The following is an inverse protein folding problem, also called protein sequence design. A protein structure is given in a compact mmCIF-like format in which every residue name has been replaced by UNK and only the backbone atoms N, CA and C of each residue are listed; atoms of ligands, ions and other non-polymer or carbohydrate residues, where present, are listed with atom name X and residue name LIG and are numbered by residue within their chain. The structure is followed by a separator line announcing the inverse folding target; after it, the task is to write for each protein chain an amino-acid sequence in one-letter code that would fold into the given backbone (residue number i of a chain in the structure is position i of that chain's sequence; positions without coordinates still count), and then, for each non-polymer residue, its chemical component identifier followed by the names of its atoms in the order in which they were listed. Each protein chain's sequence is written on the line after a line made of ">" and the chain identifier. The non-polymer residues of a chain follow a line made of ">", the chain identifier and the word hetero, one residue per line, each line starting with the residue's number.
data_IF_432498475016
#
_entry.id   IF_432498475016
#
_cell.length_a   1.000
_cell.length_b   1.000
_cell.length_c   1.000
_cell.angle_alpha   90.00
_cell.angle_beta   90.00
_cell.angle_gamma   90.00
#
_symmetry.space_group_name_H-M   'P 1'
#
loop_
_entity.id
_entity.type
_entity.pdbx_description
1 polymer ?
#
# COMPACT_ATOMS: atom_id res chain seq x y z
N UNK A 1 -22.33 -7.91 -7.89
CA UNK A 1 -22.28 -7.40 -6.02
C UNK A 1 -20.91 -7.55 -5.68
N UNK A 2 -20.45 -6.23 -5.49
CA UNK A 2 -19.03 -5.78 -5.02
C UNK A 2 -18.75 -5.97 -3.81
N UNK A 3 -17.89 -6.84 -3.30
CA UNK A 3 -17.66 -6.50 -1.52
C UNK A 3 -16.30 -5.94 -1.68
N UNK A 4 -16.62 -4.98 -0.90
CA UNK A 4 -15.19 -3.98 -0.46
C UNK A 4 -14.38 -4.22 0.46
N UNK A 5 -13.01 -4.26 -0.05
CA UNK A 5 -11.79 -4.45 1.31
C UNK A 5 -12.23 -3.52 1.86
N UNK A 6 -12.20 -3.82 3.23
CA UNK A 6 -12.38 -2.69 4.29
C UNK A 6 -10.72 -2.18 4.59
N UNK A 7 -10.57 -1.33 4.42
CA UNK A 7 -9.59 -0.38 5.35
C UNK A 7 -7.99 -0.84 4.59
N UNK A 8 -7.36 0.00 4.66
CA UNK A 8 -5.81 -0.63 4.88
C UNK A 8 -5.20 0.86 5.66
N UNK A 9 -3.84 0.50 6.64
CA UNK A 9 -3.48 1.10 7.51
C UNK A 9 -2.01 1.04 7.52
N UNK A 10 -1.43 2.39 7.52
CA UNK A 10 -0.04 2.76 7.28
C UNK A 10 -0.05 3.31 8.45
N UNK A 11 1.34 2.42 9.36
CA UNK A 11 1.95 3.52 10.28
C UNK A 11 3.52 4.18 9.78
N UNK A 12 3.80 4.76 9.96
CA UNK A 12 5.52 5.36 10.03
C UNK A 12 6.01 5.68 11.42
N UNK A 13 7.26 4.88 11.34
CA UNK A 13 8.12 5.76 12.42
C UNK A 13 8.92 7.18 12.16
N UNK A 14 8.68 8.39 12.66
CA UNK A 14 9.57 9.10 12.53
C UNK A 14 10.59 9.24 12.96
N UNK A 15 11.98 9.84 13.07
CA UNK A 15 13.24 10.16 13.69
C UNK A 15 12.78 9.78 15.00
N UNK A 16 11.59 10.09 15.95
CA UNK A 16 11.88 9.88 17.07
C UNK A 16 10.79 8.29 17.84
N UNK A 17 11.46 7.68 18.30
CA UNK A 17 10.95 5.99 18.88
C UNK A 17 9.40 5.94 19.16
N UNK A 18 8.63 6.83 19.39
CA UNK A 18 7.80 7.11 19.99
C UNK A 18 5.98 7.75 19.31
N UNK A 19 6.11 7.65 17.78
CA UNK A 19 5.59 8.38 17.48
C UNK A 19 4.93 7.73 15.92
N UNK A 20 4.02 7.21 16.04
CA UNK A 20 3.56 6.75 14.29
C UNK A 20 2.27 7.62 13.97
N UNK A 21 2.82 7.69 12.27
CA UNK A 21 1.56 8.54 11.71
C UNK A 21 0.85 7.53 10.89
N UNK A 22 -0.83 7.37 11.24
CA UNK A 22 -1.92 6.73 10.95
C UNK A 22 -2.29 7.11 9.51
N UNK A 23 -2.22 6.46 8.30
CA UNK A 23 -2.83 6.92 7.01
C UNK A 23 -3.85 5.60 7.02
N UNK A 24 -5.24 6.15 7.09
CA UNK A 24 -6.07 5.13 6.61
C UNK A 24 -6.85 5.70 5.38
N UNK A 25 -7.18 4.51 4.25
CA UNK A 25 -7.74 4.60 3.40
C UNK A 25 -8.64 3.60 2.81
N UNK A 26 -9.60 3.91 2.29
CA UNK A 26 -10.27 2.22 1.79
C UNK A 26 -9.77 2.11 0.11
N UNK A 27 -9.67 0.71 -0.17
CA UNK A 27 -9.38 0.42 -1.44
C UNK A 27 -10.22 0.93 -2.71
N UNK A 28 -11.35 1.39 -2.21
CA UNK A 28 -11.91 2.11 -3.28
C UNK A 28 -11.42 3.84 -3.67
N UNK A 29 -10.46 4.16 -3.22
CA UNK A 29 -9.43 4.94 -3.71
C UNK A 29 -8.68 4.84 -4.72
N UNK A 30 -8.12 3.29 -4.71
CA UNK A 30 -7.47 2.67 -5.96
C UNK A 30 -7.97 2.77 -7.33
N UNK A 31 -7.93 2.36 -8.34
CA UNK A 31 -8.18 1.71 -9.46
C UNK A 31 -8.28 0.48 -9.38
N UNK A 32 -9.26 -0.36 -9.59
CA UNK A 32 -9.34 -1.64 -9.46
C UNK A 32 -8.86 -2.21 -10.27
N UNK A 33 -7.84 -3.93 -9.80
CA UNK A 33 -7.10 -4.31 -11.16
C UNK A 33 -7.96 -4.76 -12.75
N UNK A 34 -9.39 -4.66 -12.53
CA UNK A 34 -10.09 -4.30 -13.93
C UNK A 34 -10.18 -3.48 -15.14
N UNK A 35 -9.46 -2.45 -14.53
CA UNK A 35 -8.88 -1.13 -15.11
C UNK A 35 -8.03 -1.81 -16.11
N UNK A 36 -7.12 -2.59 -15.57
CA UNK A 36 -5.88 -2.36 -16.46
C UNK A 36 -6.04 -3.60 -17.51
N UNK A 37 -7.03 -4.46 -17.13
CA UNK A 37 -7.34 -6.06 -17.64
C UNK A 37 -6.89 -5.73 -19.74
N UNK A 38 -7.64 -5.15 -20.29
CA UNK A 38 -7.26 -4.68 -21.51
C UNK A 38 -6.03 -4.17 -22.03
N UNK A 39 -5.90 -3.42 -21.44
CA UNK A 39 -4.32 -3.01 -21.46
C UNK A 39 -2.83 -3.98 -21.57
N UNK A 40 -3.42 -4.76 -20.37
CA UNK A 40 -1.97 -5.36 -19.95
C UNK A 40 -2.62 -6.95 -21.25
N UNK A 41 -3.50 -7.02 -21.42
CA UNK A 41 -3.76 -8.26 -22.67
C UNK A 41 -3.33 -7.25 -24.19
N UNK A 42 -3.48 -6.25 -24.48
CA UNK A 42 -2.90 -5.50 -25.97
C UNK A 42 -1.78 -5.34 -25.71
N UNK A 43 -0.86 -5.42 -24.93
CA UNK A 43 0.67 -5.39 -24.38
C UNK A 43 1.22 -7.04 -24.17
N UNK A 44 0.61 -8.06 -24.27
CA UNK A 44 1.24 -9.40 -24.12
C UNK A 44 1.50 -9.74 -22.73
N UNK A 45 1.33 -8.40 -21.82
CA UNK A 45 1.36 -8.14 -20.54
C UNK A 45 0.75 -8.97 -19.58
N UNK A 46 -0.50 -9.77 -20.38
CA UNK A 46 -1.62 -10.60 -18.94
C UNK A 46 -0.90 -11.83 -19.19
N UNK A 47 0.31 -12.08 -18.17
CA UNK A 47 0.41 -13.94 -18.18
C UNK A 47 0.54 -14.17 -16.67
N UNK A 48 0.20 -15.19 -16.18
CA UNK A 48 0.48 -15.52 -15.12
C UNK A 48 1.79 -15.16 -14.41
N UNK A 49 1.94 -15.02 -12.30
CA UNK A 49 2.85 -14.13 -12.48
C UNK A 49 2.82 -12.79 -12.46
N UNK A 50 1.98 -12.27 -13.21
CA UNK A 50 1.82 -10.39 -13.07
C UNK A 50 1.19 -9.97 -12.47
N UNK A 51 2.12 -9.40 -11.51
CA UNK A 51 1.61 -8.07 -10.30
C UNK A 51 0.96 -6.76 -10.63
N UNK A 52 -0.25 -6.53 -10.60
CA UNK A 52 -0.31 -5.12 -10.62
C UNK A 52 -0.65 -4.55 -9.73
N UNK A 53 0.20 -3.29 -9.69
CA UNK A 53 0.25 -2.14 -8.54
C UNK A 53 -0.61 -1.22 -9.05
N UNK A 54 -2.27 -1.09 -8.01
CA UNK A 54 -2.94 -0.46 -8.43
C UNK A 54 -2.47 1.27 -8.16
N UNK A 55 -1.53 1.64 -7.79
CA UNK A 55 -1.27 3.16 -7.09
C UNK A 55 -0.95 2.88 -5.34
N UNK A 56 -0.83 4.17 -5.19
CA UNK A 56 -0.38 4.68 -3.58
C UNK A 56 -1.97 5.27 -3.34
N UNK A 57 -1.87 5.03 -1.87
CA UNK A 57 -3.06 5.80 -1.73
C UNK A 57 -2.05 7.36 -0.84
N UNK A 58 -3.43 8.22 -0.98
CA UNK A 58 -3.27 9.20 -1.11
C UNK A 58 -2.01 9.59 0.68
N UNK A 59 -0.83 10.38 0.57
CA UNK A 59 0.10 11.05 1.95
C UNK A 59 -0.70 11.68 2.46
N UNK A 60 -0.21 11.69 3.60
CA UNK A 60 -0.85 12.66 5.05
C UNK A 60 -0.47 14.40 4.62
N UNK A 61 -0.96 15.06 4.54
CA UNK A 61 -0.49 16.91 4.28
C UNK A 61 0.69 16.85 5.88
N UNK A 62 1.39 17.75 5.51
CA UNK A 62 2.12 18.03 6.61
C UNK A 62 3.06 17.20 7.20
N UNK A 63 2.83 15.40 7.01
CA UNK A 63 3.54 15.00 7.42
C UNK A 63 5.04 14.66 6.69
N UNK A 64 5.81 14.53 7.25
CA UNK A 64 7.28 13.89 6.78
C UNK A 64 6.86 12.43 6.13
N UNK A 65 6.99 11.44 5.57
CA UNK A 65 6.46 9.89 5.39
C UNK A 65 7.66 9.40 4.87
N UNK A 66 8.45 10.06 5.26
CA UNK A 66 9.92 9.25 5.25
C UNK A 66 10.49 8.53 6.75
N UNK A 67 10.78 7.46 6.71
CA UNK A 67 10.98 6.49 7.74
C UNK A 67 11.87 5.96 7.77
N UNK A 68 12.70 5.23 8.87
CA UNK A 68 13.47 4.37 9.54
C UNK A 68 12.67 2.96 9.42
N UNK A 69 10.99 3.13 9.48
CA UNK A 69 10.37 1.61 9.53
C UNK A 69 9.14 1.88 9.46
N UNK A 70 8.52 1.31 8.71
CA UNK A 70 6.76 1.10 8.38
C UNK A 70 6.21 0.00 9.01
N UNK A 71 4.74 -0.19 9.28
CA UNK A 71 3.97 -1.16 9.04
C UNK A 71 2.75 -1.08 8.21
N UNK A 72 2.28 -1.78 7.46
CA UNK A 72 1.20 -1.59 6.70
C UNK A 72 0.37 -3.01 7.11
N UNK A 73 -0.87 -2.67 7.56
CA UNK A 73 -2.31 -3.28 7.56
C UNK A 73 -3.26 -3.10 6.46
N UNK A 74 -4.01 -4.17 6.28
CA UNK A 74 -4.76 -4.68 5.12
C UNK A 74 -5.93 -5.76 5.31
N UNK A 75 -7.31 -5.06 5.85
CA UNK A 75 -8.43 -5.84 5.82
C UNK A 75 -9.34 -5.89 4.63
N UNK A 76 -9.81 -6.98 4.90
CA UNK A 76 -10.68 -7.24 3.51
C UNK A 76 -11.97 -6.98 4.37
N UNK A 77 -13.19 -7.37 3.26
CA UNK A 77 -14.70 -6.95 3.84
C UNK A 77 -15.36 -7.92 4.98
N UNK A 78 -14.71 -8.77 5.30
CA UNK A 78 -14.17 -9.89 5.89
C UNK A 78 -13.74 -9.52 7.63
N UNK A 79 -13.39 -8.78 7.19
CA UNK A 79 -12.14 -8.19 8.67
C UNK A 79 -10.79 -9.54 9.13
N UNK A 80 -10.28 -10.03 7.90
CA UNK A 80 -9.42 -10.76 7.46
C UNK A 80 -8.01 -9.64 7.49
N UNK A 81 -6.71 -10.02 7.87
CA UNK A 81 -5.75 -8.99 7.93
C UNK A 81 -4.79 -9.47 7.33
N UNK A 82 -3.87 -8.77 6.39
CA UNK A 82 -2.91 -8.61 5.91
C UNK A 82 -1.77 -7.60 7.03
N UNK A 83 -0.60 -8.03 7.71
CA UNK A 83 -0.18 -6.81 7.77
C UNK A 83 1.75 -7.61 7.56
N UNK A 84 2.73 -6.75 7.62
CA UNK A 84 4.03 -6.52 6.73
C UNK A 84 4.23 -4.95 7.60
N UNK A 85 5.47 -5.55 7.55
CA UNK A 85 6.63 -4.31 8.93
C UNK A 85 7.83 -4.50 7.98
N UNK A 86 8.79 -3.07 7.90
CA UNK A 86 10.27 -3.09 7.23
C UNK A 86 10.49 -2.54 8.11
N UNK A 87 12.13 -2.48 8.11
CA UNK A 87 12.98 -1.55 8.32
C UNK A 87 14.27 -1.07 7.49
N UNK A 88 14.51 -0.08 7.67
CA UNK A 88 15.02 1.14 6.38
C UNK A 88 16.57 0.91 6.89
N UNK A 89 17.38 0.20 6.09
CA UNK A 89 19.03 0.09 5.84
C UNK A 89 19.91 0.91 5.03
N UNK A 90 20.19 2.34 5.73
CA UNK A 90 20.80 3.52 4.78
C UNK A 90 22.34 2.41 4.27
N UNK A 91 22.64 2.60 2.75
CA UNK A 91 22.95 1.69 1.94
C UNK A 91 24.29 2.79 2.13
N UNK A 92 26.13 2.18 1.98
CA UNK A 92 27.10 2.97 2.30
C UNK A 92 26.66 3.76 0.28
N UNK A 93 27.51 5.23 0.43
CA UNK A 93 27.69 5.25 -1.30
C UNK A 93 28.76 4.72 -1.86
N UNK A 94 28.65 4.41 -2.90
CA UNK A 94 29.02 3.40 -3.85
C UNK A 94 30.53 4.62 -4.27
#
# INVERSE_FOLDING_TARGET
>A
MQRECAGFETSLAPRSPNYWARNEAGASRLLPPRNWIERLRGAGLLRPGTLVMSGIIGMIEGVDQVAEGWRVEMADGQGRLSRVADSIEVRPAA
#
